data_IF_188810913124
#
_entry.id   IF_188810913124
#
_cell.length_a   1.000
_cell.length_b   1.000
_cell.length_c   1.000
_cell.angle_alpha   90.00
_cell.angle_beta   90.00
_cell.angle_gamma   90.00
#
_symmetry.space_group_name_H-M   'P 1'
#
loop_
_entity.id
_entity.type
_entity.pdbx_description
1 polymer ?
#
# COMPACT_ATOMS: atom_id res chain seq x y z
N UNK A 1 -9.48 -2.95 9.21
CA UNK A 1 -7.83 -2.27 9.13
C UNK A 1 -7.57 -2.44 7.57
N UNK A 2 -7.29 -1.38 7.44
CA UNK A 2 -6.83 -1.07 5.73
C UNK A 2 -5.38 -2.31 5.66
N UNK A 3 -4.45 -2.69 5.95
CA UNK A 3 -3.19 -3.84 5.88
C UNK A 3 -4.35 -5.24 5.60
N UNK A 4 -5.17 -5.76 6.34
CA UNK A 4 -6.16 -7.04 6.45
C UNK A 4 -7.21 -7.09 5.25
N UNK A 5 -7.81 -5.67 4.60
CA UNK A 5 -8.34 -5.47 3.54
C UNK A 5 -7.13 -6.07 2.31
N UNK A 6 -6.16 -5.50 2.23
CA UNK A 6 -5.01 -5.75 1.07
C UNK A 6 -4.62 -7.73 1.18
N UNK A 7 -4.41 -8.37 2.83
CA UNK A 7 -4.16 -9.67 2.39
C UNK A 7 -5.20 -10.30 2.32
N UNK A 8 -7.00 -9.88 2.21
CA UNK A 8 -8.03 -11.01 2.12
C UNK A 8 -8.58 -10.75 0.26
N UNK A 9 -8.04 -9.59 0.00
CA UNK A 9 -8.88 -9.85 -1.19
C UNK A 9 -7.38 -10.06 -2.18
N UNK A 10 -6.18 -9.62 -1.70
CA UNK A 10 -4.99 -10.10 -2.36
C UNK A 10 -4.55 -8.61 -3.24
N UNK A 11 -5.13 -7.89 -2.88
CA UNK A 11 -4.89 -6.55 -3.77
C UNK A 11 -3.54 -5.87 -3.42
N UNK A 12 -3.09 -5.99 -2.70
CA UNK A 12 -1.78 -5.30 -2.11
C UNK A 12 -1.32 -5.69 -0.56
N UNK A 13 -0.46 -5.51 -0.68
CA UNK A 13 0.56 -5.87 1.01
C UNK A 13 1.11 -4.60 1.30
N UNK A 14 0.97 -4.71 2.55
CA UNK A 14 1.81 -3.15 3.03
C UNK A 14 2.51 -3.99 4.22
N UNK A 15 3.91 -2.90 4.48
CA UNK A 15 4.92 -3.48 5.69
C UNK A 15 4.75 -1.86 6.09
N UNK A 16 4.47 -1.70 7.41
CA UNK A 16 5.21 -0.61 8.67
C UNK A 16 6.15 -0.05 8.12
N UNK A 17 6.84 0.64 8.17
CA UNK A 17 8.10 1.26 7.56
C UNK A 17 8.37 3.04 8.79
N UNK A 18 9.50 2.94 9.92
CA UNK A 18 9.58 4.18 10.64
C UNK A 18 10.14 3.55 12.01
N UNK A 19 10.49 4.91 12.30
CA UNK A 19 10.91 4.14 13.85
C UNK A 19 10.84 5.52 14.67
N UNK A 20 9.21 5.81 14.43
CA UNK A 20 8.67 6.79 15.70
C UNK A 20 8.67 8.53 15.13
N UNK A 21 8.87 8.92 14.21
CA UNK A 21 9.00 10.70 13.83
C UNK A 21 8.53 10.85 12.84
N UNK A 22 7.79 9.71 12.03
CA UNK A 22 6.88 10.63 10.88
C UNK A 22 6.92 9.13 9.59
N UNK A 23 6.03 7.83 9.96
CA UNK A 23 6.58 7.33 9.09
C UNK A 23 5.74 6.96 7.89
N UNK A 24 6.14 6.16 6.75
CA UNK A 24 5.95 5.42 5.65
C UNK A 24 4.98 4.27 5.58
N UNK A 25 4.10 4.06 5.38
CA UNK A 25 3.71 2.31 4.46
C UNK A 25 4.50 2.01 2.90
N UNK A 26 5.42 0.84 3.34
CA UNK A 26 5.66 0.00 2.20
C UNK A 26 4.32 -0.73 1.45
N UNK A 27 4.52 -0.53 0.59
CA UNK A 27 2.65 -1.53 -0.59
C UNK A 27 4.25 -1.69 -1.45
N UNK A 28 3.49 -3.42 -1.72
CA UNK A 28 3.43 -3.63 -2.96
C UNK A 28 2.09 -4.45 -3.84
N UNK A 29 1.61 -4.67 -5.02
CA UNK A 29 0.85 -5.02 -5.58
C UNK A 29 0.95 -5.49 -7.26
N UNK A 30 0.73 -6.16 -7.84
CA UNK A 30 0.69 -6.87 -8.86
C UNK A 30 -0.23 -5.57 -9.64
N UNK A 31 -1.00 -5.24 -9.22
CA UNK A 31 -1.98 -4.69 -10.25
C UNK A 31 -2.36 -3.15 -9.72
N UNK A 32 -1.57 -2.06 -10.08
CA UNK A 32 -1.03 -0.75 -9.67
C UNK A 32 -2.11 -0.05 -9.44
N UNK A 33 -3.38 -0.30 -10.60
CA UNK A 33 -4.71 0.39 -10.87
C UNK A 33 -5.30 -0.22 -10.04
N UNK A 34 -5.64 -1.16 -9.38
CA UNK A 34 -6.39 -1.70 -8.72
C UNK A 34 -5.98 -1.32 -6.87
N UNK A 35 -5.03 -1.13 -7.00
CA UNK A 35 -4.11 -1.37 -5.83
C UNK A 35 -4.24 0.71 -5.45
N UNK A 36 -4.59 1.67 -6.79
CA UNK A 36 -4.43 2.95 -6.53
C UNK A 36 -6.20 2.84 -6.09
N UNK A 37 -7.21 2.71 -6.40
CA UNK A 37 -8.60 2.49 -5.87
C UNK A 37 -9.22 2.19 -4.78
N UNK A 38 -8.41 0.84 -4.81
CA UNK A 38 -8.40 0.65 -2.96
C UNK A 38 -7.76 1.11 -1.46
N UNK A 39 -6.76 1.86 -2.51
CA UNK A 39 -5.72 3.00 -1.02
C UNK A 39 -6.28 4.20 -1.76
N UNK A 40 -7.08 4.49 -2.75
CA UNK A 40 -7.55 6.05 -2.98
C UNK A 40 -7.81 7.44 -1.80
N UNK A 41 -8.04 6.82 -0.96
CA UNK A 41 -7.86 7.50 0.33
C UNK A 41 -6.61 7.99 1.08
N UNK A 42 -5.49 7.57 0.73
CA UNK A 42 -4.12 7.64 1.23
C UNK A 42 -3.46 8.05 0.17
N UNK A 43 -2.52 8.99 0.10
CA UNK A 43 -1.31 9.57 -0.83
C UNK A 43 -0.42 8.49 -1.13
N UNK A 44 -0.65 8.29 -2.48
CA UNK A 44 0.29 6.90 -2.61
C UNK A 44 1.01 7.67 -3.70
N UNK A 45 2.41 7.34 -3.23
CA UNK A 45 4.19 7.82 -4.43
C UNK A 45 4.59 6.19 -5.04
N UNK A 46 4.65 5.95 -6.12
CA UNK A 46 5.00 4.95 -6.72
C UNK A 46 6.60 4.96 -6.81
N UNK A 47 7.06 4.58 -6.31
CA UNK A 47 8.68 4.11 -6.12
C UNK A 47 9.34 3.94 -6.91
N UNK A 48 8.26 2.57 -8.01
CA UNK A 48 9.10 1.72 -8.89
C UNK A 48 7.72 0.85 -9.26
N UNK A 49 7.98 0.74 -11.01
CA UNK A 49 7.30 -0.06 -11.80
C UNK A 49 7.95 -0.74 -12.92
N UNK A 50 7.31 -1.75 -13.51
CA UNK A 50 8.02 -2.39 -13.84
C UNK A 50 7.00 -2.68 -15.94
#
# INVERSE_FOLDING_TARGET
QVWQKGIDTNDYYLKLCGSGGGGYILGFTQDLDKAKASLKDYKLEVVYNF
#
